data_IF_274209193398
#
_entry.id   IF_274209193398
#
_cell.length_a   1.000
_cell.length_b   1.000
_cell.length_c   1.000
_cell.angle_alpha   90.00
_cell.angle_beta   90.00
_cell.angle_gamma   90.00
#
_symmetry.space_group_name_H-M   'P 1'
#
loop_
_entity.id
_entity.type
_entity.pdbx_description
1 polymer ?
#
# COMPACT_ATOMS: atom_id res chain seq x y z
N UNK A 1 1.36 6.18 -8.97
CA UNK A 1 1.45 7.97 -8.92
C UNK A 1 2.64 8.33 -9.34
N UNK A 2 3.40 7.62 -9.48
CA UNK A 2 5.15 8.36 -9.80
C UNK A 2 5.06 9.02 -11.39
N UNK A 3 4.61 8.21 -12.19
CA UNK A 3 4.74 8.27 -13.54
C UNK A 3 3.80 9.77 -13.63
N UNK A 4 2.92 10.02 -12.89
CA UNK A 4 2.09 11.40 -12.86
C UNK A 4 2.94 12.27 -12.63
N UNK A 5 3.59 12.27 -11.62
CA UNK A 5 4.30 13.57 -11.20
C UNK A 5 5.81 13.65 -11.94
N UNK A 6 6.63 12.60 -12.59
CA UNK A 6 7.60 13.01 -13.77
C UNK A 6 6.91 13.67 -14.41
N UNK A 7 5.95 13.30 -15.22
CA UNK A 7 5.25 14.03 -16.94
C UNK A 7 4.73 15.52 -16.57
N UNK A 8 5.14 15.77 -15.08
CA UNK A 8 4.58 17.39 -14.74
C UNK A 8 6.59 17.80 -14.73
N UNK A 9 7.61 17.32 -14.44
CA UNK A 9 8.76 17.47 -14.23
C UNK A 9 9.37 17.53 -12.96
N UNK A 10 8.27 17.13 -12.27
CA UNK A 10 8.58 16.31 -10.47
C UNK A 10 9.21 14.91 -10.83
N UNK A 11 10.80 14.88 -10.13
CA UNK A 11 10.75 13.56 -9.69
C UNK A 11 10.56 13.34 -8.23
N UNK A 12 9.78 12.83 -7.89
CA UNK A 12 9.54 11.64 -6.54
C UNK A 12 10.16 10.08 -6.16
N UNK A 13 10.48 10.77 -5.09
CA UNK A 13 11.85 9.55 -4.60
C UNK A 13 10.76 8.84 -3.76
N UNK A 14 10.71 7.41 -3.53
CA UNK A 14 9.67 6.52 -2.90
C UNK A 14 10.90 5.90 -1.68
N UNK A 15 10.01 6.04 -0.85
CA UNK A 15 11.20 5.72 0.80
C UNK A 15 9.81 4.96 1.46
N UNK A 16 10.36 3.71 2.00
CA UNK A 16 9.86 2.84 3.07
C UNK A 16 10.45 2.63 4.04
N UNK A 17 9.80 2.40 5.01
CA UNK A 17 10.60 2.25 6.48
C UNK A 17 9.35 2.38 7.82
N UNK A 18 9.43 1.87 8.84
CA UNK A 18 8.46 2.16 9.86
C UNK A 18 8.74 2.94 11.30
N UNK A 19 8.41 3.36 12.37
CA UNK A 19 9.06 4.09 13.30
C UNK A 19 10.70 2.79 13.62
N UNK A 20 9.74 1.67 13.97
CA UNK A 20 10.63 0.42 14.13
C UNK A 20 12.02 0.76 13.67
N UNK A 21 12.06 1.48 12.62
CA UNK A 21 13.11 1.20 11.53
C UNK A 21 14.21 2.72 11.43
N UNK A 22 13.30 3.36 12.84
CA UNK A 22 13.96 5.48 12.71
C UNK A 22 13.80 5.63 11.47
N UNK A 23 12.64 5.80 10.66
CA UNK A 23 12.61 6.35 9.53
C UNK A 23 12.45 5.38 7.99
N UNK A 24 12.97 5.93 7.07
CA UNK A 24 13.71 5.08 6.03
C UNK A 24 14.70 4.17 5.74
N UNK A 25 14.21 2.82 5.69
CA UNK A 25 15.12 1.86 5.89
C UNK A 25 15.07 1.30 4.00
N UNK A 26 14.67 1.72 3.24
CA UNK A 26 14.70 1.29 1.76
C UNK A 26 14.37 3.14 1.07
N UNK A 27 15.12 3.40 0.41
CA UNK A 27 14.72 4.46 -0.36
C UNK A 27 14.64 4.20 -2.01
N UNK A 28 14.50 5.15 -3.08
CA UNK A 28 14.69 5.28 -4.37
C UNK A 28 15.87 6.21 -4.15
N UNK A 29 16.53 4.86 -5.13
CA UNK A 29 18.08 6.35 -5.31
C UNK A 29 18.33 7.27 -6.35
N UNK A 30 18.62 8.57 -6.26
CA UNK A 30 18.91 9.26 -6.75
C UNK A 30 19.60 8.79 -8.49
N UNK A 31 18.43 9.12 -9.70
CA UNK A 31 18.81 8.94 -11.20
C UNK A 31 18.59 7.32 -11.44
N UNK A 32 18.02 6.96 -10.16
CA UNK A 32 17.58 4.80 -10.51
C UNK A 32 16.03 4.70 -9.79
N UNK A 33 15.81 5.54 -10.15
CA UNK A 33 13.96 5.43 -10.00
C UNK A 33 13.00 4.16 -10.99
N UNK A 34 12.56 3.10 -10.14
CA UNK A 34 12.46 2.26 -10.93
C UNK A 34 10.29 2.54 -10.35
N UNK A 35 9.19 2.69 -10.61
CA UNK A 35 8.57 3.11 -10.54
C UNK A 35 7.76 1.99 -10.14
N UNK A 36 6.48 2.18 -9.48
CA UNK A 36 6.08 0.69 -8.41
C UNK A 36 6.97 0.14 -7.71
N UNK A 37 8.17 0.40 -7.31
CA UNK A 37 8.79 -0.18 -6.43
C UNK A 37 9.41 1.32 -5.58
N UNK A 38 9.65 0.62 -4.11
CA UNK A 38 10.08 1.51 -3.42
C UNK A 38 11.47 2.03 -2.63
N UNK A 39 12.14 1.12 -3.78
CA UNK A 39 14.01 1.66 -3.82
C UNK A 39 14.57 0.57 -3.83
N UNK A 40 15.78 0.96 -2.85
CA UNK A 40 16.49 -0.11 -2.37
C UNK A 40 16.95 0.00 -1.06
N UNK A 41 17.55 -0.89 -0.41
CA UNK A 41 17.76 -0.33 1.26
C UNK A 41 18.83 0.45 1.54
N UNK A 42 18.87 1.27 2.29
CA UNK A 42 19.94 2.21 2.70
C UNK A 42 21.08 1.98 3.42
N UNK A 43 22.36 2.05 2.83
CA UNK A 43 23.33 1.73 3.71
C UNK A 43 23.33 1.12 4.97
N UNK A 44 23.73 0.08 5.29
CA UNK A 44 23.85 -0.74 6.63
C UNK A 44 22.24 -0.96 6.97
N UNK A 45 21.58 -1.61 6.21
CA UNK A 45 20.02 -1.69 6.36
C UNK A 45 20.23 -3.09 5.32
N UNK A 46 19.79 -4.18 5.53
CA UNK A 46 19.95 -5.18 4.86
C UNK A 46 18.30 -5.56 4.84
N UNK A 47 17.59 -6.08 3.49
CA UNK A 47 15.71 -6.96 3.20
C UNK A 47 16.36 -7.85 3.05
N UNK A 48 15.88 -8.93 3.80
CA UNK A 48 15.28 -10.16 3.27
C UNK A 48 13.78 -10.54 3.22
N UNK A 49 13.65 -11.49 2.65
CA UNK A 49 12.14 -12.06 1.89
C UNK A 49 11.73 -13.38 3.04
N UNK A 50 11.24 -13.60 3.82
CA UNK A 50 11.42 -14.44 4.33
C UNK A 50 10.14 -15.42 3.64
N UNK A 51 10.03 -17.31 3.69
CA UNK A 51 9.20 -17.71 2.71
C UNK A 51 7.76 -17.69 2.98
N UNK A 52 7.15 -16.88 3.92
CA UNK A 52 5.57 -16.44 3.60
C UNK A 52 5.16 -15.15 2.95
N UNK A 53 6.58 -14.53 2.20
CA UNK A 53 6.65 -13.37 1.39
C UNK A 53 6.57 -11.60 2.65
N UNK A 54 6.71 -12.36 4.20
CA UNK A 54 7.09 -11.34 4.97
C UNK A 54 8.19 -10.06 4.65
N UNK A 55 8.43 -9.25 4.71
CA UNK A 55 9.74 -8.27 4.45
C UNK A 55 9.99 -8.34 5.64
N UNK A 56 11.76 -8.81 5.95
CA UNK A 56 12.32 -8.58 6.99
C UNK A 56 13.41 -7.89 6.88
N UNK A 57 13.96 -6.76 8.19
CA UNK A 57 15.04 -5.84 7.95
C UNK A 57 15.95 -6.08 8.91
N UNK A 58 17.15 -5.97 8.90
CA UNK A 58 18.05 -5.83 9.66
C UNK A 58 19.16 -4.70 9.69
N UNK A 59 19.67 -3.98 10.44
CA UNK A 59 20.33 -2.81 10.67
C UNK A 59 20.58 -1.85 11.58
N UNK A 60 21.40 -1.10 12.03
CA UNK A 60 21.41 -0.42 13.27
C UNK A 60 20.65 0.60 13.49
N UNK A 61 19.49 0.71 12.37
CA UNK A 61 18.64 1.83 12.15
C UNK A 61 17.25 0.97 13.00
N UNK A 62 17.06 -0.29 12.91
CA UNK A 62 16.09 -1.03 13.60
C UNK A 62 16.27 -0.92 15.52
N UNK A 63 15.02 -0.20 16.03
CA UNK A 63 14.77 -0.15 17.10
C UNK A 63 14.98 -1.34 18.28
N UNK A 64 15.30 -0.91 19.34
CA UNK A 64 15.40 -1.85 20.54
C UNK A 64 14.54 -2.60 21.04
N UNK A 65 12.85 -2.50 20.38
CA UNK A 65 11.53 -3.00 21.38
C UNK A 65 10.73 -2.26 21.59
N UNK A 66 10.04 -2.45 22.13
CA UNK A 66 8.34 -1.30 22.56
C UNK A 66 8.55 -1.39 24.09
N UNK A 67 8.19 -0.32 24.37
CA UNK A 67 8.45 0.01 25.96
C UNK A 67 7.71 -0.45 26.98
N UNK A 68 8.06 -1.37 27.29
CA UNK A 68 6.94 -1.69 28.69
C UNK A 68 6.15 -3.40 27.96
N UNK A 69 6.58 -3.84 26.67
CA UNK A 69 5.87 -5.39 26.16
C UNK A 69 6.56 -5.65 25.49
N UNK A 70 7.52 -6.82 26.21
CA UNK A 70 8.55 -7.28 25.80
C UNK A 70 7.82 -8.87 25.06
N UNK A 71 6.27 -8.88 24.98
CA UNK A 71 5.72 -9.91 24.05
C UNK A 71 5.88 -9.35 22.54
N UNK A 72 5.35 -7.98 22.52
CA UNK A 72 5.15 -7.54 21.45
C UNK A 72 6.81 -7.50 20.42
N UNK A 73 7.66 -7.01 21.46
CA UNK A 73 9.05 -6.97 21.07
C UNK A 73 9.79 -8.27 20.98
N UNK A 74 9.37 -9.25 21.12
CA UNK A 74 10.13 -10.69 20.90
C UNK A 74 8.94 -11.29 19.93
N UNK A 75 8.09 -10.22 19.15
CA UNK A 75 7.05 -10.96 18.26
C UNK A 75 7.58 -10.16 17.12
N UNK A 76 7.74 -9.81 17.46
CA UNK A 76 8.42 -7.95 16.00
C UNK A 76 10.12 -8.64 16.12
N UNK A 77 10.88 -8.59 16.73
CA UNK A 77 12.40 -8.79 16.68
C UNK A 77 12.41 -10.31 16.67
N UNK A 78 13.43 -10.22 16.30
CA UNK A 78 14.10 -11.88 15.39
C UNK A 78 15.62 -12.08 15.50
N UNK A 79 16.38 -12.18 16.22
CA UNK A 79 17.80 -12.08 16.17
C UNK A 79 18.33 -11.26 16.03
N UNK A 80 17.99 -9.95 15.86
CA UNK A 80 18.28 -8.57 15.35
C UNK A 80 17.24 -8.18 14.15
N UNK A 81 16.80 -9.08 13.25
CA UNK A 81 16.06 -8.71 11.64
C UNK A 81 14.07 -8.28 12.78
N UNK A 82 13.97 -7.51 11.89
CA UNK A 82 12.14 -6.73 12.22
C UNK A 82 11.55 -7.47 11.54
N UNK A 83 10.66 -8.12 12.05
CA UNK A 83 9.17 -8.68 10.62
C UNK A 83 8.45 -7.19 10.50
N UNK A 84 8.08 -6.84 9.90
CA UNK A 84 7.51 -5.87 9.61
C UNK A 84 6.30 -5.97 9.86
N UNK A 85 5.75 -7.10 8.90
CA UNK A 85 4.07 -7.41 9.03
C UNK A 85 3.47 -7.43 7.72
N UNK A 86 4.34 -6.38 6.59
CA UNK A 86 4.48 -6.00 5.24
C UNK A 86 4.77 -7.35 4.40
N UNK A 87 4.55 -7.46 3.24
CA UNK A 87 4.91 -8.42 2.11
C UNK A 87 5.28 -7.86 1.48
N UNK A 88 6.53 -8.74 0.34
CA UNK A 88 6.86 -7.66 -0.74
C UNK A 88 7.73 -9.03 -1.46
N UNK A 89 8.45 -8.36 -2.25
CA UNK A 89 9.83 -8.83 -3.59
C UNK A 89 10.29 -8.24 -3.83
N UNK A 90 11.94 -8.95 -4.19
CA UNK A 90 13.11 -8.19 -4.22
C UNK A 90 13.07 -8.66 -5.66
N UNK A 91 13.61 -7.59 -6.67
CA UNK A 91 14.09 -7.85 -7.38
C UNK A 91 15.47 -8.22 -8.04
N UNK A 92 16.09 -8.62 -8.97
CA UNK A 92 17.82 -9.36 -9.44
C UNK A 92 18.20 -8.12 -8.95
N UNK A 93 17.82 -6.62 -9.24
CA UNK A 93 18.77 -5.50 -9.18
C UNK A 93 18.26 -4.93 -7.28
N UNK A 94 17.68 -5.68 -6.62
CA UNK A 94 17.55 -5.55 -5.08
C UNK A 94 16.80 -4.33 -5.19
N UNK A 95 15.72 -3.82 -5.98
CA UNK A 95 14.55 -2.84 -5.86
C UNK A 95 13.32 -3.84 -4.85
N UNK A 96 12.97 -3.07 -4.29
CA UNK A 96 11.63 -3.49 -3.28
C UNK A 96 10.56 -3.27 -3.74
N UNK A 97 9.37 -4.63 -3.49
CA UNK A 97 7.85 -3.94 -4.17
C UNK A 97 6.88 -3.97 -2.84
N UNK A 98 6.11 -3.24 -2.59
CA UNK A 98 5.31 -3.60 -1.51
C UNK A 98 4.17 -4.29 -1.92
N UNK A 99 3.50 -5.31 -1.65
CA UNK A 99 2.47 -6.22 -2.03
C UNK A 99 1.46 -6.38 -1.41
N UNK A 100 1.51 -5.75 -0.26
CA UNK A 100 0.55 -5.64 1.03
C UNK A 100 0.78 -5.84 2.89
N UNK A 101 -0.03 -6.25 3.23
CA UNK A 101 0.32 -6.19 4.63
C UNK A 101 -0.45 -7.41 4.85
N UNK A 102 0.48 -8.30 5.73
CA UNK A 102 0.17 -9.85 6.08
C UNK A 102 -0.96 -9.94 6.83
N UNK A 103 -1.43 -8.87 7.97
CA UNK A 103 -2.70 -9.23 8.73
C UNK A 103 -3.85 -8.24 7.76
N UNK A 104 -3.69 -8.02 6.73
CA UNK A 104 -5.39 -7.31 5.57
C UNK A 104 -5.49 -8.36 4.51
N UNK A 105 -4.46 -9.44 4.48
CA UNK A 105 -4.40 -10.30 3.31
C UNK A 105 -6.15 -11.12 3.74
N UNK A 106 -6.86 -11.03 2.95
CA UNK A 106 -8.00 -11.46 2.61
C UNK A 106 -8.47 -12.43 1.68
N UNK A 107 -8.92 -14.06 2.91
CA UNK A 107 -9.21 -15.05 2.87
C UNK A 107 -9.91 -15.52 1.88
N UNK A 108 -10.56 -15.67 1.19
CA UNK A 108 -12.21 -16.33 0.23
C UNK A 108 -12.41 -17.59 0.99
N UNK A 109 -13.37 -17.91 1.19
CA UNK A 109 -13.95 -18.89 2.11
C UNK A 109 -13.07 -20.20 1.02
N UNK A 110 -12.88 -20.01 -0.79
CA UNK A 110 -12.45 -21.21 -1.37
C UNK A 110 -11.20 -21.06 -1.09
N UNK A 111 -10.30 -20.63 -0.11
CA UNK A 111 -8.97 -20.65 -0.10
C UNK A 111 -8.36 -19.34 -0.55
N UNK A 112 -8.94 -18.95 -1.35
CA UNK A 112 -7.80 -18.19 -1.94
C UNK A 112 -7.52 -16.69 -1.12
N UNK A 113 -6.17 -16.34 -1.46
CA UNK A 113 -5.62 -15.00 -1.04
C UNK A 113 -5.60 -14.17 -1.55
N UNK A 114 -6.19 -12.68 -1.15
CA UNK A 114 -6.32 -11.27 -1.89
C UNK A 114 -5.60 -10.30 -0.92
N UNK A 115 -4.80 -9.26 -2.20
CA UNK A 115 -4.17 -8.27 -1.01
C UNK A 115 -5.03 -7.38 -1.88
N UNK A 116 -5.68 -6.60 -1.06
CA UNK A 116 -6.90 -5.66 -1.16
C UNK A 116 -6.49 -4.34 -1.64
N UNK A 117 -5.27 -3.79 -1.09
CA UNK A 117 -4.61 -2.72 -1.25
C UNK A 117 -4.49 -1.95 -3.28
N UNK A 118 -3.71 -3.30 -3.99
CA UNK A 118 -3.69 -2.74 -5.18
C UNK A 118 -5.13 -2.48 -5.88
N UNK A 119 -5.87 -3.47 -5.58
CA UNK A 119 -7.64 -3.66 -6.26
C UNK A 119 -8.28 -2.15 -5.76
N UNK A 120 -7.69 -1.80 -4.51
CA UNK A 120 -8.47 -0.56 -3.52
C UNK A 120 -8.06 0.52 -4.62
N UNK A 121 -6.46 0.90 -4.25
CA UNK A 121 -5.62 2.35 -5.36
C UNK A 121 -6.21 1.94 -6.74
N UNK A 122 -6.69 1.27 -7.28
CA UNK A 122 -6.48 1.05 -8.49
C UNK A 122 -8.07 1.62 -9.23
N UNK A 123 -8.99 1.24 -8.06
CA UNK A 123 -10.72 2.03 -8.22
C UNK A 123 -10.53 3.48 -7.37
N UNK A 124 -9.40 3.65 -7.14
CA UNK A 124 -9.84 5.10 -6.39
C UNK A 124 -8.84 6.00 -7.44
N UNK A 125 -8.16 5.89 -8.39
CA UNK A 125 -7.38 6.33 -9.90
C UNK A 125 -8.43 6.65 -10.25
N UNK A 126 -9.74 6.34 -10.20
CA UNK A 126 -11.42 6.91 -10.83
C UNK A 126 -11.20 8.12 -10.31
N UNK A 127 -11.41 9.37 -10.97
CA UNK A 127 -11.55 10.59 -10.17
C UNK A 127 -12.84 11.12 -9.68
N UNK A 128 -13.78 10.26 -9.34
CA UNK A 128 -14.94 10.23 -9.13
C UNK A 128 -14.99 9.59 -7.19
N UNK A 129 -13.87 8.70 -7.48
CA UNK A 129 -13.75 7.95 -5.98
C UNK A 129 -12.86 8.79 -4.92
N UNK A 130 -13.72 8.69 -3.61
CA UNK A 130 -13.48 9.38 -2.46
C UNK A 130 -12.53 8.08 -1.89
N UNK A 131 -13.07 7.27 -1.46
CA UNK A 131 -12.54 5.95 -0.94
C UNK A 131 -12.97 4.78 -1.45
N UNK A 132 -12.25 3.78 -1.22
CA UNK A 132 -12.20 3.01 -1.62
C UNK A 132 -11.96 1.27 -0.34
N UNK A 133 -12.78 0.44 -0.19
CA UNK A 133 -12.52 -0.55 0.77
C UNK A 133 -12.63 -1.87 0.27
N UNK A 134 -11.74 -2.87 -0.27
CA UNK A 134 -12.42 -4.00 -0.38
C UNK A 134 -12.39 -5.42 0.41
N UNK A 135 -13.33 -5.79 0.26
CA UNK A 135 -14.21 -6.89 1.84
C UNK A 135 -14.28 -8.27 1.02
N UNK A 136 -14.45 -9.29 2.17
CA UNK A 136 -14.62 -10.36 1.41
C UNK A 136 -13.86 -12.03 2.11
N UNK A 137 -13.71 -11.36 3.66
CA UNK A 137 -13.17 -12.37 4.13
C UNK A 137 -14.10 -13.64 4.75
N UNK A 138 -13.44 -14.59 4.10
CA UNK A 138 -14.18 -16.06 4.68
C UNK A 138 -15.89 -15.69 3.82
N UNK A 139 -15.67 -15.10 2.91
CA UNK A 139 -16.94 -15.06 1.64
C UNK A 139 -16.18 -15.85 0.38
N UNK A 140 -17.71 -16.20 -0.87
CA UNK A 140 -17.26 -16.96 -1.88
C UNK A 140 -16.80 -15.81 -2.68
N UNK A 141 -16.94 -14.63 -2.52
CA UNK A 141 -16.47 -13.59 -3.68
C UNK A 141 -15.55 -12.19 -2.87
N UNK A 142 -15.00 -11.72 -3.46
CA UNK A 142 -14.39 -10.30 -3.25
C UNK A 142 -15.63 -8.90 -3.52
N UNK A 143 -15.66 -8.10 -2.78
CA UNK A 143 -16.25 -7.15 -2.53
C UNK A 143 -16.09 -5.37 -2.60
N UNK A 144 -16.32 -4.54 -3.05
CA UNK A 144 -15.70 -3.64 -2.62
C UNK A 144 -16.81 -2.55 -1.87
N UNK A 145 -16.60 -1.61 -0.96
CA UNK A 145 -17.13 -0.26 -0.78
C UNK A 145 -16.52 0.66 -1.08
N UNK A 146 -17.50 1.31 -1.80
CA UNK A 146 -16.90 2.77 -2.19
C UNK A 146 -17.43 3.82 -1.88
N UNK A 147 -17.40 5.00 -1.54
CA UNK A 147 -17.62 6.58 -1.56
C UNK A 147 -17.59 7.28 -2.59
N UNK A 148 -17.91 8.27 -2.83
CA UNK A 148 -18.08 9.22 -4.17
C UNK A 148 -17.06 10.37 -3.41
N UNK A 149 -16.39 11.35 -3.89
CA UNK A 149 -16.30 12.13 -4.16
C UNK A 149 -17.21 13.57 -4.45
N UNK A 150 -17.82 13.94 -3.52
CA UNK A 150 -19.08 14.83 -4.00
C UNK A 150 -18.90 16.05 -4.55
N UNK A 151 -17.83 16.87 -4.38
CA UNK A 151 -17.09 18.05 -5.21
C UNK A 151 -17.11 17.46 -6.85
N UNK A 152 -16.32 16.53 -7.08
CA UNK A 152 -15.63 15.82 -8.15
C UNK A 152 -17.23 15.70 -9.06
N UNK A 153 -18.05 14.61 -8.54
CA UNK A 153 -19.15 14.19 -9.34
C UNK A 153 -19.98 15.41 -9.26
N UNK A 154 -20.24 16.83 -8.17
CA UNK A 154 -20.79 17.68 -8.67
C UNK A 154 -20.34 18.70 -9.69
N UNK A 155 -19.02 18.80 -10.17
CA UNK A 155 -18.15 19.15 -11.04
C UNK A 155 -18.89 18.61 -12.45
N UNK A 156 -18.56 17.08 -12.28
CA UNK A 156 -18.68 15.90 -13.46
C UNK A 156 -20.33 16.41 -13.99
N UNK A 157 -21.22 16.08 -13.30
CA UNK A 157 -22.71 16.54 -13.26
C UNK A 157 -22.51 18.05 -14.68
N UNK A 158 -22.26 18.85 -13.58
CA UNK A 158 -22.23 20.39 -14.29
C UNK A 158 -21.32 20.32 -15.94
N UNK A 159 -20.45 19.53 -15.91
CA UNK A 159 -19.81 19.13 -17.20
C UNK A 159 -20.37 18.50 -18.79
N UNK A 160 -21.35 17.52 -17.74
CA UNK A 160 -22.48 17.02 -18.38
C UNK A 160 -23.56 17.62 -18.70
N UNK A 161 -24.24 18.46 -18.16
CA UNK A 161 -25.05 19.10 -18.22
C UNK A 161 -26.47 18.66 -17.51
N UNK A 162 -25.91 18.02 -16.69
CA UNK A 162 -26.98 16.83 -15.57
C UNK A 162 -27.58 17.90 -14.24
N UNK A 163 -28.40 17.56 -13.86
CA UNK A 163 -29.19 17.87 -12.47
C UNK A 163 -28.05 17.91 -11.46
N UNK A 164 -28.26 18.21 -10.61
CA UNK A 164 -27.74 17.79 -8.83
C UNK A 164 -28.78 16.99 -8.55
N UNK A 165 -27.58 15.58 -8.49
CA UNK A 165 -28.55 14.46 -8.02
C UNK A 165 -28.73 14.47 -6.38
N UNK A 166 -29.13 13.68 -5.54
CA UNK A 166 -28.83 13.13 -4.58
C UNK A 166 -27.69 12.32 -4.64
N UNK A 167 -27.34 11.74 -3.47
CA UNK A 167 -26.34 10.20 -3.35
C UNK A 167 -27.22 9.24 -3.74
N UNK A 168 -28.23 8.99 -3.19
CA UNK A 168 -29.43 8.01 -3.90
C UNK A 168 -29.54 7.47 -4.89
N UNK A 169 -29.97 8.76 -5.66
CA UNK A 169 -30.37 9.30 -7.37
C UNK A 169 -29.28 8.63 -7.95
N UNK A 170 -27.68 9.01 -7.88
CA UNK A 170 -26.53 8.88 -8.33
C UNK A 170 -26.43 7.39 -8.99
N UNK A 171 -26.45 6.84 -7.79
CA UNK A 171 -26.54 5.12 -7.73
C UNK A 171 -26.88 4.42 -8.85
N UNK A 172 -28.33 5.09 -9.52
CA UNK A 172 -28.90 4.70 -10.51
C UNK A 172 -28.82 5.21 -11.50
N UNK A 173 -27.93 6.38 -11.71
CA UNK A 173 -27.20 7.17 -12.94
C UNK A 173 -26.96 6.05 -13.87
N UNK A 174 -27.83 6.55 -14.93
CA UNK A 174 -27.00 5.26 -16.53
C UNK A 174 -25.13 5.62 -16.60
N UNK A 175 -24.81 6.66 -16.13
CA UNK A 175 -23.53 6.97 -17.00
C UNK A 175 -22.52 7.24 -15.17
#
# INVERSE_FOLDING_TARGET
LGLFFAGAGIQIYEGYGLTETTAAAVVTPPERTRYGTVGQAIPGTTVHIADDGEIWLHGDNIFQGYLNDPKATDAALHDGWLATGDLGALDEDGFLTITGRKKEILVTSGGKSVSPGVLEERVRDHPLVAQCIVVGNDRPYIAALVTLDSEAVEHWLQMRGKARLSPSDLVRDPD
#
